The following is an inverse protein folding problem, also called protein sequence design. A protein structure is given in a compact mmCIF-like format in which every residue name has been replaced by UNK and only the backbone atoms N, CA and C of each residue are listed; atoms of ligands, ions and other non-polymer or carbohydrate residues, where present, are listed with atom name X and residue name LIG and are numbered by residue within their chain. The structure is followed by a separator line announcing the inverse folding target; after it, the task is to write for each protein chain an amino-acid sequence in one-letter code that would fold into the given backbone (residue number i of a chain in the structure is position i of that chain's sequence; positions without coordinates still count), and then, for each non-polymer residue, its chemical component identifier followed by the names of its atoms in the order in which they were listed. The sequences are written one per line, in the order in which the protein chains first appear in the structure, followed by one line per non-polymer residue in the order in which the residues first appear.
data_IF_014800029819
#
_entry.id   IF_014800029819
#
_cell.length_a   1.000
_cell.length_b   1.000
_cell.length_c   1.000
_cell.angle_alpha   90.00
_cell.angle_beta   90.00
_cell.angle_gamma   90.00
#
_symmetry.space_group_name_H-M   'P 1'
#
loop_
_entity.id
_entity.type
_entity.pdbx_description
1 polymer ?
#
# COMPACT_ATOMS: atom_id res chain seq x y z
N UNK A 1 2.26 -12.97 5.60
CA UNK A 1 1.82 -11.96 4.71
C UNK A 1 0.48 -12.69 3.73
N UNK A 2 -0.55 -11.84 3.61
CA UNK A 2 -1.51 -12.24 2.98
C UNK A 2 -0.77 -12.44 1.23
N UNK A 3 -2.24 -13.44 0.25
CA UNK A 3 -2.05 -13.37 -0.77
C UNK A 3 -3.59 -12.64 -1.22
N UNK A 4 -3.46 -11.91 -2.60
CA UNK A 4 -5.01 -11.53 -3.05
C UNK A 4 -4.71 -11.64 -4.46
N UNK A 5 -5.71 -12.24 -5.41
CA UNK A 5 -5.83 -11.94 -6.67
C UNK A 5 -5.55 -10.58 -7.25
N UNK A 6 -5.30 -9.82 -7.77
CA UNK A 6 -5.81 -8.72 -8.80
C UNK A 6 -7.21 -8.37 -8.97
N UNK A 7 -7.92 -9.29 -9.22
CA UNK A 7 -9.52 -9.17 -9.79
C UNK A 7 -9.60 -8.67 -8.06
N UNK A 8 -9.23 -9.63 -6.54
CA UNK A 8 -9.85 -9.03 -5.49
C UNK A 8 -9.24 -7.75 -4.81
N UNK A 9 -8.17 -7.63 -5.31
CA UNK A 9 -7.78 -6.20 -4.89
C UNK A 9 -8.10 -4.91 -5.58
N UNK A 10 -9.03 -5.49 -7.22
CA UNK A 10 -9.39 -4.02 -7.62
C UNK A 10 -11.25 -4.10 -7.22
N UNK A 11 -11.61 -5.19 -6.73
CA UNK A 11 -12.96 -5.33 -6.40
C UNK A 11 -13.05 -5.02 -4.90
N UNK A 12 -12.20 -5.59 -4.06
CA UNK A 12 -11.77 -5.23 -2.65
C UNK A 12 -10.84 -4.41 -1.92
N UNK A 13 -10.79 -2.98 -2.86
CA UNK A 13 -9.70 -2.11 -1.94
C UNK A 13 -9.59 -1.56 -1.08
N UNK A 14 -10.55 -1.79 -0.02
CA UNK A 14 -10.97 -1.06 1.36
C UNK A 14 -10.23 -2.13 2.02
N UNK A 15 -10.63 -3.42 1.82
CA UNK A 15 -10.58 -4.44 2.64
C UNK A 15 -8.83 -5.00 2.22
N UNK A 16 -8.47 -4.73 1.05
CA UNK A 16 -7.06 -4.46 1.17
C UNK A 16 -5.94 -3.39 1.76
N UNK A 17 -6.56 -2.20 2.06
CA UNK A 17 -6.08 -1.10 2.69
C UNK A 17 -5.65 -1.94 3.94
N UNK A 18 -6.62 -2.43 4.38
CA UNK A 18 -6.95 -3.02 6.33
C UNK A 18 -6.41 -3.50 5.99
N UNK A 19 -5.87 -4.76 5.26
CA UNK A 19 -5.38 -5.70 5.57
C UNK A 19 -3.98 -5.76 5.03
N UNK A 20 -3.86 -4.60 4.55
CA UNK A 20 -1.90 -3.91 4.37
C UNK A 20 -1.58 -2.85 5.67
N UNK A 21 -2.25 -2.56 6.04
CA UNK A 21 -2.09 -1.71 7.37
C UNK A 21 -1.62 -3.12 8.47
N UNK A 22 -2.18 -3.85 8.36
CA UNK A 22 -1.61 -5.36 9.28
C UNK A 22 -0.61 -6.19 9.65
N UNK A 23 -0.46 -6.38 8.10
CA UNK A 23 0.72 -6.64 7.71
C UNK A 23 0.70 -6.89 5.61
N UNK A 24 1.90 -7.59 5.07
CA UNK A 24 2.46 -6.93 4.15
C UNK A 24 1.35 -7.80 3.32
N UNK A 25 0.78 -7.91 1.73
CA UNK A 25 -0.17 -8.40 1.24
C UNK A 25 0.24 -8.48 -0.15
N UNK A 26 0.83 -9.60 -0.93
CA UNK A 26 1.09 -10.31 -2.60
C UNK A 26 0.14 -9.84 -3.07
N UNK A 27 -0.17 -9.20 -4.37
CA UNK A 27 -1.21 -9.25 -5.53
C UNK A 27 -0.09 -10.23 -6.98
N UNK A 28 -1.22 -11.39 -6.74
CA UNK A 28 -1.13 -11.76 -7.91
C UNK A 28 -1.68 -12.16 -9.24
N UNK A 29 -1.29 -11.50 -10.55
CA UNK A 29 -1.95 -11.61 -11.50
C UNK A 29 -1.82 -12.91 -12.50
N UNK A 30 -2.57 -13.73 -12.51
CA UNK A 30 -2.40 -14.94 -13.12
C UNK A 30 -1.43 -16.10 -12.81
N UNK A 31 -1.56 -16.39 -11.24
CA UNK A 31 -0.49 -17.19 -10.29
C UNK A 31 0.45 -16.76 -10.00
N UNK A 32 1.19 -15.69 -10.64
CA UNK A 32 2.57 -14.87 -10.10
C UNK A 32 2.06 -13.94 -9.61
N UNK A 33 3.07 -13.65 -8.41
CA UNK A 33 3.07 -12.64 -7.81
C UNK A 33 3.99 -11.24 -8.28
N UNK A 34 3.28 -10.11 -8.73
CA UNK A 34 3.59 -9.14 -9.08
C UNK A 34 3.85 -7.49 -7.99
N UNK A 35 3.15 -7.74 -7.34
CA UNK A 35 2.71 -6.33 -6.53
C UNK A 35 3.07 -6.61 -5.12
N UNK A 36 3.67 -6.24 -3.75
CA UNK A 36 3.52 -6.06 -2.40
C UNK A 36 2.65 -4.86 -2.22
N UNK A 37 1.73 -4.84 -1.65
CA UNK A 37 1.22 -4.00 -0.62
C UNK A 37 1.50 -3.71 0.55
N UNK A 38 2.25 -2.61 1.06
CA UNK A 38 2.03 -2.63 2.96
C UNK A 38 1.88 -1.41 3.14
N UNK A 39 1.54 -1.09 5.03
CA UNK A 39 1.83 0.10 4.93
C UNK A 39 2.81 1.30 5.03
N UNK A 40 2.73 2.47 4.98
CA UNK A 40 3.61 3.27 4.45
C UNK A 40 4.80 3.54 5.48
N UNK A 41 4.60 3.37 6.38
CA UNK A 41 5.43 3.28 7.82
C UNK A 41 6.21 2.31 7.82
N UNK A 42 5.99 0.73 7.48
CA UNK A 42 6.49 0.09 7.22
C UNK A 42 7.25 -0.37 5.67
N UNK A 43 6.63 0.75 4.58
CA UNK A 43 8.03 0.71 3.55
C UNK A 43 8.99 1.77 3.97
N UNK A 44 8.87 2.89 5.06
CA UNK A 44 9.69 3.86 4.72
C UNK A 44 10.70 3.13 5.67
N UNK A 45 10.92 2.01 6.86
CA UNK A 45 10.80 1.15 7.61
C UNK A 45 12.37 0.59 6.63
N UNK A 46 11.39 -0.06 6.14
CA UNK A 46 11.97 -0.87 4.69
C UNK A 46 13.40 -0.16 3.69
N UNK A 47 12.79 0.80 3.11
CA UNK A 47 13.51 1.53 2.69
C UNK A 47 14.37 2.17 3.40
N UNK A 48 14.52 2.38 4.20
CA UNK A 48 15.33 3.19 5.06
C UNK A 48 17.05 1.49 5.17
N UNK A 49 16.61 0.93 5.53
CA UNK A 49 17.14 -0.53 5.86
C UNK A 49 17.96 -0.68 4.36
N UNK A 50 16.84 -0.27 3.26
CA UNK A 50 17.54 -0.82 2.05
C UNK A 50 18.65 0.33 1.15
N UNK A 51 19.22 1.46 2.27
CA UNK A 51 19.94 2.70 1.83
C UNK A 51 18.98 3.84 0.61
N UNK A 52 17.55 3.37 0.47
CA UNK A 52 17.04 4.19 -0.69
C UNK A 52 16.71 5.65 -0.27
N UNK A 53 17.25 6.11 0.69
CA UNK A 53 16.59 7.60 0.75
C UNK A 53 16.61 8.78 -0.49
N UNK A 54 15.24 8.37 -0.98
CA UNK A 54 14.95 9.51 -1.86
C UNK A 54 13.52 10.05 -1.63
N UNK A 55 13.88 11.21 -1.23
CA UNK A 55 12.67 12.21 -0.71
C UNK A 55 11.11 12.16 -1.76
N UNK A 56 10.20 11.58 -0.60
CA UNK A 56 8.78 11.48 -1.29
C UNK A 56 8.69 12.60 -0.79
N UNK A 57 8.34 13.96 -0.95
CA UNK A 57 7.72 14.49 -1.00
C UNK A 57 6.60 14.94 -2.01
N UNK A 58 5.13 14.06 -1.94
CA UNK A 58 4.02 14.87 -2.69
C UNK A 58 3.08 13.88 -1.75
N UNK A 59 2.10 14.73 -1.15
CA UNK A 59 0.40 14.13 -1.34
C UNK A 59 -0.20 14.60 0.28
N UNK A 60 -0.07 15.62 0.80
CA UNK A 60 -0.96 15.65 1.17
C UNK A 60 -1.88 17.45 0.78
N UNK A 61 -1.88 17.61 -0.05
CA UNK A 61 -2.87 18.92 -0.70
C UNK A 61 -3.86 18.60 -0.26
N UNK A 62 -4.90 19.26 0.63
CA UNK A 62 -6.07 19.28 0.36
C UNK A 62 -7.60 18.21 0.56
N UNK A 63 -8.02 17.90 1.88
CA UNK A 63 -9.70 17.96 2.06
C UNK A 63 -10.15 18.65 3.04
N UNK A 64 -9.87 20.17 3.31
CA UNK A 64 -10.33 21.10 4.43
C UNK A 64 -11.75 21.73 3.55
N UNK A 65 -13.02 21.13 2.81
CA UNK A 65 -13.96 21.54 2.58
C UNK A 65 -15.28 20.78 3.38
N UNK A 66 -16.06 21.77 4.08
CA UNK A 66 -16.58 23.06 4.47
C UNK A 66 -17.40 23.41 5.41
N UNK A 67 -17.22 24.04 6.50
CA UNK A 67 -18.23 24.09 7.50
C UNK A 67 -18.88 25.63 7.08
N UNK A 68 -20.09 25.29 6.96
CA UNK A 68 -21.28 26.81 6.65
C UNK A 68 -22.74 26.27 6.30
#
# INVERSE_FOLDING_TARGET
MKTMSAREAKNAFGLMIDTARAGPVLIEKHGRGVVVVVAVEEYERLSVQSGRTEKGETGTTQASKSGR
#
